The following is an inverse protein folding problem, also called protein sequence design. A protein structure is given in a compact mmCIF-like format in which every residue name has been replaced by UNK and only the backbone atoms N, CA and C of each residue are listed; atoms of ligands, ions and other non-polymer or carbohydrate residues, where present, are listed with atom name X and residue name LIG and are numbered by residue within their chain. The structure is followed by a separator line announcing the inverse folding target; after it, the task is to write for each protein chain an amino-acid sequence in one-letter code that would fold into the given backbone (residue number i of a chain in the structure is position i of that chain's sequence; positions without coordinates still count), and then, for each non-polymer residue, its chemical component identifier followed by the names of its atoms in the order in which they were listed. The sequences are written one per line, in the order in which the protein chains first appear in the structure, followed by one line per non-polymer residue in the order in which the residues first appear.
data_IF_613426683120
#
_entry.id   IF_613426683120
#
_cell.length_a   1.000
_cell.length_b   1.000
_cell.length_c   1.000
_cell.angle_alpha   90.00
_cell.angle_beta   90.00
_cell.angle_gamma   90.00
#
_symmetry.space_group_name_H-M   'P 1'
#
loop_
_entity.id
_entity.type
_entity.pdbx_description
1 polymer ?
#
# COMPACT_ATOMS: atom_id res chain seq x y z
N UNK A 1 -10.01 22.88 13.85
CA UNK A 1 -9.50 22.35 12.74
C UNK A 1 -10.16 21.14 12.79
N UNK A 2 -11.00 20.19 11.72
CA UNK A 2 -11.94 19.38 11.34
C UNK A 2 -11.03 17.67 11.64
N UNK A 3 -11.86 17.47 12.33
CA UNK A 3 -11.63 15.83 12.83
C UNK A 3 -11.80 14.85 11.19
N UNK A 4 -11.61 15.53 10.37
CA UNK A 4 -11.79 14.47 8.71
C UNK A 4 -10.85 13.80 8.69
N UNK A 5 -9.88 13.09 9.54
CA UNK A 5 -8.44 12.19 9.16
C UNK A 5 -8.49 10.57 9.66
N UNK A 6 -10.03 10.11 9.45
CA UNK A 6 -10.04 9.10 10.33
C UNK A 6 -11.01 7.97 9.07
N UNK A 7 -12.06 8.55 9.06
CA UNK A 7 -13.27 7.75 8.00
C UNK A 7 -13.05 7.70 6.06
N UNK A 8 -12.66 8.46 5.95
CA UNK A 8 -12.73 8.54 4.55
C UNK A 8 -11.88 7.62 3.39
N UNK A 9 -11.32 6.57 4.26
CA UNK A 9 -10.58 4.97 3.51
C UNK A 9 -11.23 3.66 3.31
N UNK A 10 -12.05 3.97 4.55
CA UNK A 10 -12.80 2.53 5.01
C UNK A 10 -14.49 2.85 4.34
N UNK A 11 -14.95 3.73 3.04
CA UNK A 11 -16.02 3.73 2.80
C UNK A 11 -16.22 3.33 1.13
N UNK A 12 -14.41 3.63 0.45
CA UNK A 12 -14.55 3.09 -1.15
C UNK A 12 -15.02 1.67 -1.53
N UNK A 13 -15.18 0.87 -0.88
CA UNK A 13 -15.89 -0.53 -1.00
C UNK A 13 -16.48 -0.05 -2.68
N UNK A 14 -15.85 -0.86 -3.85
CA UNK A 14 -15.75 -0.68 -5.44
C UNK A 14 -15.37 0.63 -5.95
N UNK A 15 -14.17 1.53 -5.09
CA UNK A 15 -13.46 2.16 -5.51
C UNK A 15 -12.42 1.36 -6.69
N UNK A 16 -11.31 2.32 -7.81
CA UNK A 16 -10.56 1.29 -7.95
C UNK A 16 -9.25 2.14 -7.78
N UNK A 17 -8.31 1.55 -7.01
CA UNK A 17 -6.79 1.73 -5.95
C UNK A 17 -6.09 1.86 -6.85
N UNK A 18 -5.00 2.44 -7.10
CA UNK A 18 -4.07 2.58 -7.54
C UNK A 18 -2.60 2.51 -6.79
N UNK A 19 -2.06 1.40 -6.90
CA UNK A 19 -0.67 1.11 -5.97
C UNK A 19 0.19 1.58 -7.07
N UNK A 20 1.38 2.50 -6.33
CA UNK A 20 2.81 2.47 -7.10
C UNK A 20 3.51 2.22 -6.52
N UNK A 21 4.28 0.94 -6.96
CA UNK A 21 5.40 -0.17 -6.17
C UNK A 21 6.17 0.04 -7.02
N UNK A 22 7.35 -0.62 -5.95
CA UNK A 22 8.83 -0.79 -6.96
C UNK A 22 9.02 -2.68 -6.76
N UNK A 23 8.84 -3.14 -8.02
CA UNK A 23 9.64 -4.27 -7.56
C UNK A 23 11.67 -4.69 -7.72
N UNK A 24 12.16 -5.04 -6.82
CA UNK A 24 13.53 -5.33 -6.92
C UNK A 24 14.46 -6.21 -7.99
N UNK A 25 13.50 -6.88 -8.67
CA UNK A 25 13.65 -8.10 -10.16
C UNK A 25 12.65 -8.32 -10.96
N UNK A 26 12.41 -7.92 -12.26
CA UNK A 26 13.38 -6.77 -13.02
C UNK A 26 13.18 -5.58 -12.11
N UNK A 27 14.62 -4.36 -11.38
CA UNK A 27 13.99 -3.51 -10.38
C UNK A 27 13.24 -1.93 -11.84
N UNK A 28 12.04 -2.58 -11.67
CA UNK A 28 11.07 -1.29 -12.40
C UNK A 28 10.29 -0.91 -11.31
N UNK A 29 9.94 0.33 -11.79
CA UNK A 29 8.83 1.53 -10.91
C UNK A 29 7.66 0.69 -11.94
N UNK A 30 6.21 0.69 -11.06
CA UNK A 30 4.90 0.36 -11.87
C UNK A 30 3.72 1.00 -10.91
N UNK A 31 2.55 1.33 -12.23
CA UNK A 31 1.31 1.04 -11.33
C UNK A 31 0.42 0.06 -11.73
N UNK A 32 -0.14 -0.45 -10.64
CA UNK A 32 -1.11 -1.49 -10.26
C UNK A 32 -2.61 -0.58 -9.85
N UNK A 33 -3.50 -1.25 -10.72
CA UNK A 33 -5.44 -1.27 -10.37
C UNK A 33 -5.94 -2.33 -9.77
N UNK A 34 -6.05 -1.70 -8.62
CA UNK A 34 -7.00 -2.87 -7.79
C UNK A 34 -8.20 -2.79 -7.11
N UNK A 35 -8.93 -3.31 -7.40
CA UNK A 35 -10.47 -3.16 -7.00
C UNK A 35 -10.06 -3.30 -5.67
N UNK A 36 -10.70 -2.31 -4.85
CA UNK A 36 -11.28 -2.28 -3.30
C UNK A 36 -12.20 -3.13 -3.21
N UNK A 37 -12.36 -4.05 -2.59
CA UNK A 37 -13.27 -4.83 -2.53
C UNK A 37 -13.63 -5.20 -0.63
N UNK A 38 -13.24 -3.54 0.14
CA UNK A 38 -13.13 -3.82 1.59
C UNK A 38 -11.82 -3.87 2.39
N UNK A 39 -11.03 -5.02 1.75
CA UNK A 39 -9.10 -5.25 1.74
C UNK A 39 -8.60 -5.33 0.83
N UNK A 40 -7.78 -4.67 0.90
CA UNK A 40 -6.61 -5.08 -0.36
C UNK A 40 -5.81 -6.22 -0.61
N UNK A 41 -6.15 -7.12 0.75
CA UNK A 41 -5.47 -8.87 1.05
C UNK A 41 -3.94 -8.79 0.73
N UNK A 42 -3.37 -8.19 1.31
CA UNK A 42 -1.99 -7.91 1.66
C UNK A 42 -1.37 -7.19 2.83
N UNK A 43 -0.59 -8.02 3.34
CA UNK A 43 0.19 -7.94 4.31
C UNK A 43 1.52 -6.87 4.44
N UNK A 44 1.37 -6.14 5.07
CA UNK A 44 2.52 -5.32 5.13
C UNK A 44 3.83 -5.32 5.80
N UNK A 45 4.80 -4.72 5.81
CA UNK A 45 5.78 -4.99 6.74
C UNK A 45 6.86 -3.66 6.25
N UNK A 46 7.84 -3.05 7.62
CA UNK A 46 8.64 -2.12 7.22
C UNK A 46 8.03 -0.47 7.76
N UNK A 47 8.84 0.48 7.36
CA UNK A 47 8.51 1.66 7.60
C UNK A 47 9.61 2.24 8.55
N UNK A 48 8.93 3.59 8.68
CA UNK A 48 10.23 4.37 9.22
C UNK A 48 10.17 4.03 11.19
N UNK A 49 11.04 3.84 11.60
CA UNK A 49 11.34 3.47 13.36
C UNK A 49 10.74 1.88 13.49
N UNK A 50 10.69 1.08 12.03
CA UNK A 50 10.09 -0.34 12.38
C UNK A 50 10.86 -1.00 11.01
N UNK A 51 12.07 -0.58 10.25
CA UNK A 51 12.46 -0.74 9.06
C UNK A 51 12.79 -2.43 9.13
N UNK A 52 12.03 -2.76 7.78
CA UNK A 52 12.41 -4.43 7.81
C UNK A 52 13.81 -4.93 6.64
N UNK A 53 14.29 -3.96 6.09
CA UNK A 53 15.71 -3.91 5.54
C UNK A 53 16.29 -2.81 6.30
N UNK A 54 17.52 -3.20 6.43
CA UNK A 54 18.44 -2.21 7.40
C UNK A 54 18.94 -0.91 6.78
N UNK A 55 18.49 -0.06 7.33
CA UNK A 55 18.45 1.34 7.07
C UNK A 55 18.04 1.58 5.69
N UNK A 56 16.50 0.65 5.11
CA UNK A 56 15.27 1.33 4.51
C UNK A 56 14.01 1.31 4.81
N UNK A 57 13.59 2.82 4.93
CA UNK A 57 12.54 2.86 5.54
C UNK A 57 10.72 2.58 4.77
N UNK A 58 11.28 2.29 4.08
CA UNK A 58 10.36 1.55 2.79
C UNK A 58 9.02 0.74 3.87
N UNK A 59 8.04 0.75 3.40
CA UNK A 59 6.74 0.03 3.21
C UNK A 59 6.76 -1.37 1.84
N UNK A 60 6.86 -2.49 2.64
CA UNK A 60 7.08 -3.38 1.72
C UNK A 60 6.36 -4.49 1.79
N UNK A 61 5.70 -5.21 1.12
CA UNK A 61 4.78 -6.61 0.89
C UNK A 61 5.77 -7.97 1.18
N UNK A 62 4.73 -8.38 2.52
CA UNK A 62 5.21 -9.61 3.30
C UNK A 62 4.36 -10.85 2.71
N UNK A 63 3.30 -10.35 2.44
CA UNK A 63 1.89 -11.29 2.34
C UNK A 63 0.90 -11.26 1.25
N UNK A 64 0.28 -12.03 0.36
CA UNK A 64 -0.84 -11.79 -0.26
C UNK A 64 -1.51 -12.91 0.09
N UNK A 65 -3.16 -12.44 0.64
CA UNK A 65 -3.88 -13.16 0.89
C UNK A 65 -4.56 -13.87 -0.56
N UNK A 66 -5.49 -15.14 -0.26
CA UNK A 66 -5.50 -16.22 -1.20
C UNK A 66 -7.19 -15.10 -1.97
N UNK A 67 -7.35 -14.44 -1.42
CA UNK A 67 -8.98 -13.58 -1.84
C UNK A 67 -8.37 -12.42 -2.30
N UNK A 68 -6.96 -12.17 -2.77
CA UNK A 68 -6.41 -10.79 -3.61
C UNK A 68 -6.36 -11.67 -5.22
N UNK A 69 -7.30 -11.12 -5.43
CA UNK A 69 -7.12 -11.96 -7.44
C UNK A 69 -5.96 -11.19 -8.53
N UNK A 70 -6.37 -9.95 -8.05
CA UNK A 70 -5.38 -9.26 -8.55
C UNK A 70 -3.52 -9.93 -8.83
N UNK A 71 -2.99 -10.46 -9.73
CA UNK A 71 -1.90 -11.19 -9.42
C UNK A 71 -0.58 -10.72 -10.23
N UNK A 72 -0.94 -9.62 -10.03
CA UNK A 72 0.22 -8.26 -10.49
C UNK A 72 1.32 -7.94 -9.36
N UNK A 73 0.60 -7.99 -8.38
CA UNK A 73 1.48 -7.95 -6.95
C UNK A 73 2.27 -9.29 -6.40
N UNK A 74 3.96 -8.76 -6.18
CA UNK A 74 4.48 -9.81 -5.49
C UNK A 74 4.89 -9.59 -4.09
N UNK A 75 5.55 -11.09 -3.18
CA UNK A 75 6.16 -10.25 -2.14
C UNK A 75 7.67 -9.67 -2.10
N UNK A 76 7.95 -8.39 -1.60
CA UNK A 76 9.02 -8.43 -1.83
C UNK A 76 8.84 -6.74 -2.39
N UNK A 77 7.37 -6.45 -3.14
CA UNK A 77 7.21 -5.24 -4.01
C UNK A 77 7.45 -4.41 -2.79
N UNK A 78 7.61 -3.26 -3.00
CA UNK A 78 8.24 -1.89 -2.33
C UNK A 78 6.70 -1.05 -2.73
N UNK A 79 6.07 -0.68 -2.00
CA UNK A 79 4.62 0.48 -1.98
C UNK A 79 5.03 2.24 -1.38
N UNK A 80 5.41 2.59 -2.84
CA UNK A 80 5.68 4.02 -2.71
C UNK A 80 4.44 4.76 -2.50
N UNK A 81 3.55 4.69 -3.55
CA UNK A 81 2.26 5.36 -3.10
C UNK A 81 0.84 4.45 -2.92
N UNK A 82 -0.12 4.84 -2.62
CA UNK A 82 -1.25 4.77 -3.08
C UNK A 82 -2.57 5.80 -3.31
N UNK A 83 -3.10 5.66 -4.42
CA UNK A 83 -4.24 6.73 -4.85
C UNK A 83 -5.92 6.30 -5.01
N UNK A 84 -6.50 6.74 -4.86
CA UNK A 84 -8.11 6.30 -5.07
C UNK A 84 -8.88 7.64 -5.80
N UNK A 85 -9.89 7.65 -6.75
CA UNK A 85 -10.21 8.62 -7.48
C UNK A 85 -10.04 10.47 -6.88
N UNK A 86 -10.00 9.83 -5.57
CA UNK A 86 -10.37 11.40 -4.64
C UNK A 86 -9.29 11.90 -3.74
N UNK A 87 -8.25 10.80 -3.32
CA UNK A 87 -6.85 10.84 -2.49
C UNK A 87 -5.75 10.16 -3.64
N UNK A 88 -4.50 10.98 -2.75
CA UNK A 88 -3.11 10.26 -2.72
C UNK A 88 -2.68 10.07 -1.49
N UNK A 89 -2.08 9.07 -1.48
CA UNK A 89 -0.92 8.79 -0.55
C UNK A 89 0.53 8.58 -0.61
N UNK A 90 1.25 9.49 -0.07
CA UNK A 90 2.66 8.72 -0.44
C UNK A 90 3.36 7.89 1.12
N UNK A 91 3.60 6.97 0.61
CA UNK A 91 4.22 5.31 1.55
C UNK A 91 5.73 5.71 1.40
N UNK A 92 6.27 6.81 1.11
CA UNK A 92 7.74 6.37 0.89
C UNK A 92 9.01 6.53 2.22
N UNK A 93 7.67 7.18 3.25
CA UNK A 93 8.51 8.41 4.34
C UNK A 93 7.46 7.61 5.65
N UNK A 94 6.84 6.86 6.01
CA UNK A 94 5.87 6.62 6.68
C UNK A 94 6.23 5.59 7.89
N UNK A 95 5.87 5.25 8.70
CA UNK A 95 5.67 4.81 9.71
C UNK A 95 4.63 3.10 9.18
N UNK A 96 5.24 2.18 10.21
CA UNK A 96 4.09 0.86 9.58
C UNK A 96 2.44 1.03 10.10
N UNK A 97 2.08 1.73 10.99
CA UNK A 97 0.85 2.12 11.57
C UNK A 97 0.16 3.36 10.51
N UNK A 98 0.58 4.29 10.29
CA UNK A 98 0.27 4.77 9.07
C UNK A 98 -0.49 4.20 7.97
N UNK A 99 0.55 3.53 7.25
CA UNK A 99 0.43 2.71 6.06
C UNK A 99 -0.76 1.72 5.97
N UNK A 100 -1.06 0.91 6.88
CA UNK A 100 -1.89 0.19 8.11
C UNK A 100 -3.18 0.63 7.37
N UNK A 101 -3.21 2.05 7.96
CA UNK A 101 -4.53 2.88 7.91
C UNK A 101 -4.78 3.06 6.58
N UNK A 102 -4.07 3.13 5.69
CA UNK A 102 -4.43 3.59 4.59
C UNK A 102 -4.25 2.32 3.22
N UNK A 103 -4.41 1.46 3.80
CA UNK A 103 -4.60 -0.44 2.55
C UNK A 103 -5.37 -1.06 3.31
#
# INVERSE_FOLDING_TARGET
MKQQDVLDILSGVGENIKLLIRRLSPRITEKIELEHTGKLGIGIVGGLGSEYIAKDHGIFIKRIDKHQTNNQLDIGDRLLAISSTHNMYDLRFVTQDIARKRI
#
